data_IF_808540159465
#
_entry.id   IF_808540159465
#
_cell.length_a   1.000
_cell.length_b   1.000
_cell.length_c   1.000
_cell.angle_alpha   90.00
_cell.angle_beta   90.00
_cell.angle_gamma   90.00
#
_symmetry.space_group_name_H-M   'P 1'
#
loop_
_entity.id
_entity.type
_entity.pdbx_description
1 polymer ?
#
# COMPACT_ATOMS: atom_id res chain seq x y z
N UNK A 1 17.29 3.39 -10.05
CA UNK A 1 15.82 2.11 -10.53
C UNK A 1 14.86 3.22 -10.03
N UNK A 2 13.83 3.61 -10.83
CA UNK A 2 12.84 4.57 -9.95
C UNK A 2 12.04 4.49 -8.69
N UNK A 3 12.05 5.13 -7.85
CA UNK A 3 11.02 4.65 -6.57
C UNK A 3 9.76 4.22 -6.94
N UNK A 4 9.55 3.99 -8.12
CA UNK A 4 8.26 3.44 -8.24
C UNK A 4 8.30 2.22 -8.28
N UNK A 5 9.23 1.50 -8.32
CA UNK A 5 9.63 -0.32 -8.61
C UNK A 5 9.30 -0.68 -7.24
N UNK A 6 9.15 -0.41 -6.32
CA UNK A 6 8.91 -0.89 -5.32
C UNK A 6 7.63 -1.74 -4.76
N UNK A 7 6.38 -0.54 -6.15
CA UNK A 7 5.19 -1.95 -5.91
C UNK A 7 5.59 -3.22 -6.89
N UNK A 8 6.47 -3.33 -6.96
CA UNK A 8 6.62 -4.97 -8.06
C UNK A 8 6.52 -5.69 -6.85
N UNK A 9 7.24 -5.35 -6.04
CA UNK A 9 7.24 -6.23 -4.41
C UNK A 9 6.51 -5.77 -3.64
N UNK A 10 6.50 -6.77 -2.67
CA UNK A 10 5.63 -6.70 -1.58
C UNK A 10 5.85 -5.77 -0.74
N UNK A 11 5.31 -5.06 0.06
CA UNK A 11 4.88 -3.77 0.76
C UNK A 11 4.24 -3.82 2.18
N UNK A 12 4.45 -3.39 3.09
CA UNK A 12 3.88 -2.94 4.45
C UNK A 12 2.40 -2.09 4.51
N UNK A 13 1.48 -2.42 4.94
CA UNK A 13 0.54 -1.39 4.97
C UNK A 13 -0.03 -1.59 5.92
N UNK A 14 -1.14 -0.55 6.68
CA UNK A 14 -1.77 -0.64 8.22
C UNK A 14 -3.31 -0.83 7.71
N UNK A 15 -3.62 -1.41 8.82
CA UNK A 15 -5.50 -1.90 8.38
C UNK A 15 -6.05 -1.01 9.47
N UNK A 16 -7.21 -0.82 9.64
CA UNK A 16 -8.14 0.35 9.94
C UNK A 16 -8.48 -0.66 11.63
N UNK A 17 -8.67 -2.22 10.96
CA UNK A 17 -9.21 -3.05 11.85
C UNK A 17 -8.76 -4.49 11.06
N UNK A 18 -8.91 -5.59 12.32
CA UNK A 18 -7.94 -6.60 11.79
C UNK A 18 -9.44 -7.40 10.41
N UNK A 19 -8.93 -7.82 9.27
CA UNK A 19 -9.89 -8.45 8.50
C UNK A 19 -10.66 -9.18 9.15
N UNK A 20 -11.57 -9.27 8.45
CA UNK A 20 -12.68 -11.13 9.19
C UNK A 20 -12.62 -11.72 7.51
N UNK A 21 -12.44 -12.98 7.87
CA UNK A 21 -12.01 -13.44 6.91
C UNK A 21 -13.10 -13.92 6.21
N UNK A 22 -14.69 -13.84 6.84
CA UNK A 22 -15.84 -13.95 6.10
C UNK A 22 -15.85 -12.71 5.14
N UNK A 23 -15.51 -12.00 4.97
CA UNK A 23 -15.58 -10.75 4.58
C UNK A 23 -14.89 -10.42 3.48
N UNK A 24 -15.35 -10.01 2.28
CA UNK A 24 -14.85 -9.42 1.24
C UNK A 24 -14.27 -7.81 1.07
N UNK A 25 -13.81 -7.36 2.49
CA UNK A 25 -13.61 -5.88 2.35
C UNK A 25 -12.65 -5.78 3.36
N UNK A 26 -11.78 -4.83 2.67
CA UNK A 26 -9.69 -4.76 2.87
C UNK A 26 -10.26 -3.20 3.75
N UNK A 27 -10.22 -2.55 4.73
CA UNK A 27 -10.02 -1.11 5.38
C UNK A 27 -8.73 -0.83 5.27
N UNK A 28 -7.99 -0.17 4.76
CA UNK A 28 -6.56 0.85 4.85
C UNK A 28 -6.83 2.09 5.79
N UNK A 29 -5.81 1.64 6.56
CA UNK A 29 -5.38 2.88 7.18
C UNK A 29 -5.02 4.09 6.41
N UNK A 30 -5.64 5.43 6.37
CA UNK A 30 -4.98 6.40 6.24
C UNK A 30 -4.96 7.16 7.11
N UNK A 31 -3.87 8.66 7.19
CA UNK A 31 -3.96 9.49 7.97
C UNK A 31 -3.63 10.92 7.30
N UNK A 32 -3.73 11.93 8.07
CA UNK A 32 -3.84 13.45 7.94
C UNK A 32 -2.82 13.86 8.08
N UNK A 33 -1.87 14.57 7.31
CA UNK A 33 -0.69 15.31 7.50
C UNK A 33 -0.96 16.67 6.84
N UNK A 34 -1.07 17.96 7.73
CA UNK A 34 -1.16 19.42 7.25
C UNK A 34 -2.42 19.74 6.38
N UNK A 35 -3.65 18.68 7.01
CA UNK A 35 -4.93 18.54 6.26
C UNK A 35 -5.33 17.64 5.16
N UNK A 36 -4.32 17.46 4.84
CA UNK A 36 -3.91 15.95 3.46
C UNK A 36 -3.89 15.02 3.61
N UNK A 37 -4.86 13.81 2.96
CA UNK A 37 -5.10 12.42 3.43
C UNK A 37 -3.74 12.11 2.68
N UNK A 38 -3.30 10.97 3.33
CA UNK A 38 -2.44 9.63 2.69
C UNK A 38 -2.03 8.39 3.28
N UNK A 39 -1.74 7.48 2.71
CA UNK A 39 -2.20 6.63 2.73
C UNK A 39 0.04 6.01 3.12
N UNK A 40 -0.03 5.06 4.37
CA UNK A 40 1.57 5.33 4.73
C UNK A 40 1.83 3.57 3.78
N UNK A 41 3.07 3.82 3.64
CA UNK A 41 3.47 2.14 2.91
C UNK A 41 5.09 2.17 3.27
N UNK A 42 5.00 0.95 3.86
CA UNK A 42 6.36 0.72 4.02
C UNK A 42 6.95 -0.39 2.88
N UNK A 43 8.45 -0.29 2.49
CA UNK A 43 9.33 -1.36 1.78
C UNK A 43 9.66 -2.41 2.62
N UNK A 44 9.23 -2.16 3.91
CA UNK A 44 9.61 -3.28 4.95
C UNK A 44 8.80 -3.13 6.34
N UNK A 45 9.10 -4.42 6.69
CA UNK A 45 8.85 -3.97 8.48
C UNK A 45 10.06 -3.44 9.33
N UNK A 46 10.96 -3.73 8.72
CA UNK A 46 12.27 -2.59 9.36
C UNK A 46 11.84 -1.32 9.35
N UNK A 47 11.95 -1.00 7.73
CA UNK A 47 11.35 0.62 7.39
C UNK A 47 10.51 1.26 8.27
N UNK A 48 9.31 0.43 8.74
CA UNK A 48 7.68 0.98 8.89
C UNK A 48 8.55 0.49 10.73
N UNK A 49 9.60 0.36 11.48
CA UNK A 49 9.96 -0.06 12.48
C UNK A 49 10.72 1.24 12.73
N UNK A 50 11.58 1.56 11.80
CA UNK A 50 12.84 2.87 11.72
C UNK A 50 11.42 4.32 11.59
N UNK A 51 10.37 4.04 10.84
CA UNK A 51 9.94 5.36 10.21
C UNK A 51 8.60 5.65 11.76
N UNK A 52 8.32 4.52 12.34
CA UNK A 52 7.44 4.68 13.90
C UNK A 52 8.64 5.03 15.00
N UNK A 53 10.26 5.09 14.76
CA UNK A 53 10.96 5.35 15.65
C UNK A 53 10.76 3.80 17.20
N UNK A 54 10.34 2.73 16.25
CA UNK A 54 10.17 1.69 17.19
C UNK A 54 8.73 2.01 18.34
N UNK A 55 7.61 2.54 17.70
CA UNK A 55 6.62 2.94 18.44
C UNK A 55 5.40 1.86 18.05
N UNK A 56 4.76 1.33 19.20
CA UNK A 56 3.98 0.13 18.55
C UNK A 56 2.12 0.90 18.42
N UNK A 57 2.36 0.99 17.09
CA UNK A 57 1.10 1.23 16.43
C UNK A 57 -0.12 0.80 17.01
N UNK A 58 -1.59 1.08 16.95
CA UNK A 58 -2.21 0.85 17.02
C UNK A 58 -3.02 -0.57 16.09
N UNK A 59 -2.70 0.13 15.23
CA UNK A 59 -3.24 -0.81 13.48
C UNK A 59 -2.87 -2.18 13.17
N UNK A 60 -3.46 -3.12 13.10
CA UNK A 60 -3.03 -4.15 11.97
C UNK A 60 -1.89 -3.77 11.27
N UNK A 61 -0.99 -4.72 11.09
CA UNK A 61 -0.07 -4.65 10.23
C UNK A 61 0.02 -5.98 9.10
N UNK A 62 -0.12 -5.47 7.79
CA UNK A 62 -0.34 -6.47 7.00
C UNK A 62 1.06 -6.10 5.82
N UNK A 63 0.93 -7.63 5.32
CA UNK A 63 2.09 -7.60 3.97
C UNK A 63 1.40 -7.97 3.09
N UNK A 64 1.67 -6.72 1.83
CA UNK A 64 0.46 -7.51 0.65
C UNK A 64 1.75 -7.18 -0.44
N UNK A 65 1.13 -7.87 -1.69
CA UNK A 65 2.15 -7.55 -3.11
C UNK A 65 1.47 -6.03 -3.68
N UNK A 66 2.39 -4.97 -3.80
CA UNK A 66 2.40 -3.87 -4.10
C UNK A 66 1.23 -3.33 -5.32
N UNK A 67 1.38 -4.61 -6.72
CA UNK A 67 0.33 -4.48 -7.71
C UNK A 67 -1.03 -4.65 -7.52
N UNK A 68 -0.89 -5.50 -6.16
CA UNK A 68 -2.51 -6.24 -5.80
C UNK A 68 -3.16 -4.67 -4.97
N UNK A 69 -2.35 -4.12 -4.19
CA UNK A 69 -2.54 -2.79 -3.45
C UNK A 69 -2.83 -1.76 -4.61
N UNK A 70 -2.35 -1.36 -5.61
CA UNK A 70 -2.44 -0.32 -6.23
C UNK A 70 -3.70 -0.82 -7.08
N UNK A 71 -3.91 -1.96 -7.33
CA UNK A 71 -5.42 -2.59 -7.96
C UNK A 71 -6.21 -2.65 -7.18
N UNK A 72 -6.47 -2.28 -5.66
CA UNK A 72 -7.75 -2.13 -5.13
C UNK A 72 -7.59 -0.43 -5.24
N UNK A 73 -7.08 0.27 -5.37
CA UNK A 73 -7.05 1.87 -5.03
C UNK A 73 -8.55 2.26 -6.47
N UNK A 74 -8.64 3.82 -5.57
CA UNK A 74 -9.66 4.57 -6.36
C UNK A 74 -9.14 5.20 -7.45
N UNK A 75 -7.75 5.76 -7.05
CA UNK A 75 -6.41 6.78 -7.60
C UNK A 75 -6.44 7.61 -7.46
N UNK A 76 -7.40 8.64 -6.54
CA UNK A 76 -7.06 9.60 -6.11
C UNK A 76 -6.12 9.97 -5.01
N UNK A 77 -6.01 8.76 -3.57
CA UNK A 77 -4.98 8.33 -3.07
C UNK A 77 -3.38 8.37 -2.90
N UNK A 78 -3.32 9.46 -1.88
CA UNK A 78 -1.50 9.40 -1.91
C UNK A 78 -0.45 8.60 -1.52
N UNK A 79 0.09 8.09 -1.50
CA UNK A 79 0.61 7.00 -1.10
C UNK A 79 1.97 7.85 -0.57
N UNK A 80 2.14 7.76 0.65
CA UNK A 80 3.69 7.94 0.86
C UNK A 80 4.33 6.80 1.89
N UNK A 81 5.62 6.64 0.40
CA UNK A 81 6.23 5.56 1.47
C UNK A 81 7.51 6.10 2.41
N UNK A 82 7.68 5.31 3.04
CA UNK A 82 8.82 5.14 4.21
C UNK A 82 8.38 6.40 4.69
N UNK A 83 7.49 7.02 5.22
CA UNK A 83 7.25 8.46 5.79
C UNK A 83 8.59 8.54 6.88
N UNK A 84 9.01 10.01 6.99
CA UNK A 84 9.82 10.42 7.87
C UNK A 84 11.25 9.90 7.46
N UNK A 85 11.23 8.64 6.70
CA UNK A 85 12.73 8.33 6.30
C UNK A 85 13.60 9.01 5.39
N UNK A 86 15.03 9.27 5.33
CA UNK A 86 15.60 9.45 3.81
C UNK A 86 15.01 8.58 2.35
N UNK A 87 15.16 7.86 2.40
CA UNK A 87 14.07 7.59 1.11
C UNK A 87 12.66 7.55 1.05
N UNK A 88 11.96 8.29 1.71
CA UNK A 88 11.04 8.64 2.04
C UNK A 88 9.87 9.46 0.55
N UNK A 89 8.97 8.79 -0.43
CA UNK A 89 8.56 9.18 -1.50
C UNK A 89 7.25 9.35 -1.25
N UNK A 90 6.43 10.31 -2.12
CA UNK A 90 5.10 10.71 -2.53
C UNK A 90 4.64 10.09 -4.26
N UNK A 91 3.60 9.57 -3.68
CA UNK A 91 2.58 9.04 -5.39
C UNK A 91 1.41 9.55 -4.96
N UNK A 92 0.86 9.60 -6.63
CA UNK A 92 -0.48 9.50 -6.76
C UNK A 92 -0.94 8.23 -7.38
N UNK A 93 -2.18 7.53 -6.45
CA UNK A 93 -2.65 6.25 -7.02
C UNK A 93 -2.48 6.04 -8.63
N UNK A 94 -3.44 7.00 -8.97
CA UNK A 94 -3.49 6.93 -10.40
C UNK A 94 -2.21 7.00 -11.14
N UNK A 95 -1.71 7.87 -11.11
CA UNK A 95 -0.16 7.73 -11.92
C UNK A 95 0.76 6.12 -11.81
N UNK A 96 0.82 5.50 -10.52
CA UNK A 96 1.20 4.35 -10.27
C UNK A 96 0.39 3.03 -11.42
N UNK A 97 -0.90 3.40 -11.38
CA UNK A 97 -2.07 2.45 -12.00
C UNK A 97 -2.00 2.67 -13.42
N UNK A 98 -1.59 3.25 -13.97
CA UNK A 98 -1.23 3.91 -15.39
C UNK A 98 0.29 3.26 -15.68
N UNK A 99 1.59 3.64 -14.71
CA UNK A 99 2.42 3.15 -14.76
C UNK A 99 2.28 1.27 -14.98
N UNK A 100 1.66 0.65 -14.22
CA UNK A 100 1.94 -0.72 -14.08
C UNK A 100 0.38 -1.53 -14.71
N UNK A 101 -0.08 -0.68 -15.46
CA UNK A 101 -1.80 -1.29 -16.13
C UNK A 101 -1.65 -2.51 -16.33
N UNK A 102 -0.17 -2.95 -17.63
CA UNK A 102 -0.44 -4.27 -17.62
C UNK A 102 -0.45 -5.64 -17.01
N UNK A 103 0.59 -4.94 -15.80
CA UNK A 103 0.54 -5.96 -14.50
C UNK A 103 -0.51 -6.20 -13.66
N UNK A 104 -0.49 -5.40 -13.32
CA UNK A 104 -2.13 -5.09 -12.48
C UNK A 104 -3.51 -5.92 -13.73
N UNK A 105 -3.93 -5.78 -14.88
CA UNK A 105 -4.73 -6.36 -15.22
C UNK A 105 -4.40 -7.53 -15.35
N UNK A 106 -2.81 -8.04 -15.44
CA UNK A 106 -2.60 -9.58 -15.47
C UNK A 106 -3.05 -10.36 -14.12
N UNK A 107 -2.77 -9.82 -13.05
CA UNK A 107 -2.48 -9.98 -11.59
C UNK A 107 -3.97 -10.40 -11.59
N UNK A 108 -4.97 -9.06 -11.89
CA UNK A 108 -6.31 -9.47 -11.61
C UNK A 108 -7.23 -10.50 -12.46
N UNK A 109 -7.05 -10.81 -13.23
CA UNK A 109 -7.08 -11.95 -14.33
C UNK A 109 -6.72 -12.99 -13.55
N UNK A 110 -5.46 -13.86 -13.35
CA UNK A 110 -5.17 -14.77 -12.65
C UNK A 110 -5.90 -14.96 -11.41
N UNK A 111 -6.03 -13.71 -10.32
CA UNK A 111 -6.79 -13.56 -9.52
C UNK A 111 -8.74 -14.37 -9.45
N UNK A 112 -8.73 -13.86 -10.43
CA UNK A 112 -10.41 -14.63 -11.05
C UNK A 112 -10.28 -15.34 -11.33
N UNK A 113 -9.95 -16.10 -12.23
CA UNK A 113 -9.34 -17.55 -12.30
C UNK A 113 -9.26 -18.67 -11.71
N UNK A 114 -8.86 -18.30 -10.53
CA UNK A 114 -8.39 -19.62 -9.82
C UNK A 114 -9.85 -19.37 -8.63
N UNK A 115 -10.09 -18.52 -8.92
CA UNK A 115 -11.58 -18.34 -7.56
C UNK A 115 -13.13 -19.14 -8.98
N UNK A 116 -12.98 -19.55 -9.74
CA UNK A 116 -13.81 -20.40 -10.51
C UNK A 116 -13.76 -21.75 -10.17
#
# INVERSE_FOLDING_TARGET
MSNKEIFKDKVVILLSQQTDVKSNVIEIQDFVEKGKPFIPVFTSKEKMMESTQGSELPFPKYKIEGLFLLGMMNGNEILRVNPGLKDEAYFIASDLKEEFLDDIEKLMKEVNSKNK
#
